data_IF_031692048987
#
_entry.id   IF_031692048987
#
_cell.length_a   1.000
_cell.length_b   1.000
_cell.length_c   1.000
_cell.angle_alpha   90.00
_cell.angle_beta   90.00
_cell.angle_gamma   90.00
#
_symmetry.space_group_name_H-M   'P 1'
#
loop_
_entity.id
_entity.type
_entity.pdbx_description
1 polymer ?
#
# COMPACT_ATOMS: atom_id res chain seq x y z
N UNK A 1 -22.69 48.93 -20.39
CA UNK A 1 -22.64 47.57 -21.14
C UNK A 1 -21.68 46.96 -20.44
N UNK A 2 -21.63 46.47 -19.12
CA UNK A 2 -21.35 45.70 -18.60
C UNK A 2 -21.28 43.88 -18.67
N UNK A 3 -20.16 43.18 -19.57
CA UNK A 3 -20.09 41.78 -20.39
C UNK A 3 -19.34 41.11 -18.79
N UNK A 4 -20.30 40.24 -18.30
CA UNK A 4 -20.16 39.40 -17.26
C UNK A 4 -18.64 38.61 -18.15
N UNK A 5 -18.18 38.12 -17.60
CA UNK A 5 -16.99 36.47 -17.89
C UNK A 5 -17.20 35.65 -17.16
N UNK A 6 -18.28 34.53 -18.34
CA UNK A 6 -18.45 33.50 -17.95
C UNK A 6 -17.02 32.79 -17.56
N UNK A 7 -16.66 32.50 -16.41
CA UNK A 7 -15.95 31.47 -16.15
C UNK A 7 -15.95 29.79 -16.78
N UNK A 8 -15.77 29.45 -17.69
CA UNK A 8 -16.23 28.38 -18.58
C UNK A 8 -16.03 26.96 -16.78
N UNK A 9 -17.08 26.44 -16.80
CA UNK A 9 -16.68 24.87 -15.91
C UNK A 9 -15.67 24.47 -16.68
N UNK A 10 -14.35 24.34 -15.67
CA UNK A 10 -13.13 23.73 -16.26
C UNK A 10 -13.85 21.89 -16.31
N UNK A 11 -14.18 21.20 -17.40
CA UNK A 11 -14.16 20.19 -17.48
C UNK A 11 -13.29 19.08 -16.51
N UNK A 12 -13.90 18.79 -15.60
CA UNK A 12 -12.89 17.71 -14.75
C UNK A 12 -13.48 16.58 -15.72
N UNK A 13 -11.84 15.96 -15.97
CA UNK A 13 -11.89 14.64 -16.44
C UNK A 13 -13.21 13.80 -15.87
N UNK A 14 -14.07 13.20 -16.68
CA UNK A 14 -14.90 12.00 -15.53
C UNK A 14 -13.81 11.22 -15.13
N UNK A 15 -14.37 10.97 -13.69
CA UNK A 15 -13.47 9.74 -12.68
C UNK A 15 -12.80 8.56 -13.74
N UNK A 16 -11.07 8.98 -14.15
CA UNK A 16 -10.53 7.79 -15.37
C UNK A 16 -11.03 6.85 -15.25
N UNK A 17 -10.95 6.71 -16.25
CA UNK A 17 -11.63 5.06 -16.81
C UNK A 17 -10.68 3.91 -16.62
N UNK A 18 -10.92 3.58 -15.52
CA UNK A 18 -9.44 2.44 -15.14
C UNK A 18 -9.84 1.29 -15.40
N UNK A 19 -9.86 0.98 -16.55
CA UNK A 19 -9.56 -0.45 -17.23
C UNK A 19 -8.76 -1.52 -16.30
N UNK A 20 -9.60 -2.22 -15.38
CA UNK A 20 -9.23 -3.17 -14.26
C UNK A 20 -8.21 -4.60 -15.20
N UNK A 21 -8.42 -4.57 -16.49
CA UNK A 21 -7.64 -5.58 -17.50
C UNK A 21 -6.19 -4.86 -18.05
N UNK A 22 -5.64 -3.04 -17.07
CA UNK A 22 -4.67 -2.63 -17.00
C UNK A 22 -3.84 -2.42 -15.89
N UNK A 23 -3.02 -3.12 -15.52
CA UNK A 23 -2.16 -3.19 -14.58
C UNK A 23 -0.74 -2.61 -13.81
N UNK A 24 -0.49 -1.81 -13.35
CA UNK A 24 1.12 -0.72 -13.04
C UNK A 24 1.13 -1.53 -11.89
N UNK A 25 2.35 -2.60 -11.63
CA UNK A 25 2.62 -2.95 -10.15
C UNK A 25 4.48 -2.68 -9.96
N UNK A 26 4.31 -1.75 -9.03
CA UNK A 26 5.53 -1.69 -8.42
C UNK A 26 6.04 -2.44 -7.27
N UNK A 27 7.23 -2.68 -7.19
CA UNK A 27 7.57 -2.90 -5.62
C UNK A 27 8.45 -2.17 -5.33
N UNK A 28 8.47 -2.13 -3.72
CA UNK A 28 9.43 -1.03 -2.99
C UNK A 28 9.96 -1.98 -2.49
N UNK A 29 11.35 -2.09 -2.33
CA UNK A 29 12.04 -3.19 -1.66
C UNK A 29 13.55 -2.97 -0.75
N UNK A 30 13.40 -2.79 0.20
CA UNK A 30 14.49 -2.67 1.16
C UNK A 30 15.50 -3.67 0.74
N UNK A 31 16.55 -3.30 0.69
CA UNK A 31 17.55 -3.91 -0.22
C UNK A 31 19.11 -4.15 1.05
N UNK A 32 18.90 -3.83 2.19
CA UNK A 32 19.64 -4.40 3.20
C UNK A 32 20.00 -5.16 3.83
N UNK A 33 21.03 -5.52 4.33
CA UNK A 33 21.40 -7.34 5.12
C UNK A 33 20.55 -8.07 4.91
N UNK A 34 19.43 -7.84 6.06
CA UNK A 34 18.46 -8.63 6.36
C UNK A 34 17.49 -9.27 5.74
N UNK A 35 17.51 -8.45 4.26
CA UNK A 35 16.32 -8.86 2.87
C UNK A 35 17.03 -9.61 2.27
N UNK A 36 17.76 -10.78 2.55
CA UNK A 36 18.42 -11.63 1.77
C UNK A 36 17.95 -12.58 1.06
N UNK A 37 17.03 -13.39 2.07
CA UNK A 37 16.09 -14.86 1.66
C UNK A 37 14.54 -14.00 1.58
N UNK A 38 13.95 -12.74 1.41
CA UNK A 38 13.33 -12.34 0.76
C UNK A 38 13.56 -11.61 -0.72
N UNK A 39 14.58 -11.15 -0.73
CA UNK A 39 15.01 -10.49 -2.25
C UNK A 39 15.56 -11.83 -3.21
N UNK A 40 15.99 -13.38 -2.53
CA UNK A 40 15.88 -14.53 -3.21
C UNK A 40 14.74 -15.01 -3.35
N UNK A 41 13.61 -14.96 -2.68
CA UNK A 41 12.35 -15.30 -2.78
C UNK A 41 11.45 -14.44 -4.28
N UNK A 42 11.62 -13.18 -3.97
CA UNK A 42 11.27 -12.25 -4.65
C UNK A 42 11.59 -12.76 -6.41
N UNK A 43 12.88 -12.83 -6.73
CA UNK A 43 14.00 -12.99 -7.43
C UNK A 43 13.26 -14.63 -7.83
N UNK A 44 12.95 -15.37 -7.34
CA UNK A 44 12.61 -16.76 -7.34
C UNK A 44 11.06 -16.95 -8.34
N UNK A 45 10.22 -16.15 -7.84
CA UNK A 45 8.95 -16.57 -7.87
C UNK A 45 8.20 -15.44 -8.85
N UNK A 46 9.24 -14.15 -9.48
CA UNK A 46 8.55 -13.11 -9.78
C UNK A 46 7.89 -13.89 -11.35
N UNK A 47 8.60 -14.85 -12.17
CA UNK A 47 7.58 -15.86 -13.10
C UNK A 47 6.84 -16.06 -12.96
N UNK A 48 6.72 -16.81 -11.63
CA UNK A 48 5.11 -17.02 -11.41
C UNK A 48 4.40 -15.98 -10.53
N UNK A 49 4.45 -15.34 -9.65
CA UNK A 49 3.70 -13.83 -9.46
C UNK A 49 2.96 -13.32 -11.01
N UNK A 50 4.08 -13.65 -11.83
CA UNK A 50 3.33 -12.78 -13.35
C UNK A 50 2.36 -13.43 -13.81
N UNK A 51 2.94 -14.73 -14.02
CA UNK A 51 2.50 -15.77 -14.86
C UNK A 51 1.23 -15.80 -14.24
N UNK A 52 0.51 -16.30 -13.29
CA UNK A 52 -0.52 -16.10 -12.13
C UNK A 52 -1.54 -15.11 -12.69
N UNK A 53 -0.92 -13.59 -12.41
CA UNK A 53 -1.89 -13.04 -12.28
C UNK A 53 -2.32 -12.49 -14.01
N UNK A 54 -1.63 -12.45 -14.91
CA UNK A 54 -1.80 -12.61 -16.00
C UNK A 54 -3.16 -13.62 -16.59
N UNK A 55 -2.70 -14.99 -16.11
CA UNK A 55 -3.70 -16.16 -16.82
C UNK A 55 -4.77 -15.71 -15.90
N UNK A 56 -4.56 -15.33 -14.12
CA UNK A 56 -5.62 -15.28 -13.91
C UNK A 56 -7.14 -13.60 -14.05
N UNK A 57 -6.04 -12.60 -14.32
CA UNK A 57 -6.82 -11.44 -14.06
C UNK A 57 -7.08 -11.09 -15.60
N UNK A 58 -6.11 -11.97 -16.69
CA UNK A 58 -6.22 -11.60 -18.47
C UNK A 58 -5.69 -9.94 -18.00
N UNK A 59 -4.73 -9.56 -17.62
CA UNK A 59 -4.23 -8.35 -17.92
C UNK A 59 -2.77 -7.80 -18.02
N UNK A 60 -3.00 -6.54 -18.68
CA UNK A 60 -1.89 -6.17 -19.04
C UNK A 60 -0.75 -5.64 -18.42
N UNK A 61 0.04 -6.07 -18.16
CA UNK A 61 0.79 -5.84 -16.56
C UNK A 61 2.22 -5.19 -17.11
N UNK A 62 2.14 -4.17 -16.30
CA UNK A 62 3.47 -3.12 -16.54
C UNK A 62 4.74 -3.49 -14.81
N UNK A 63 5.34 -3.88 -14.77
CA UNK A 63 6.19 -4.38 -13.87
C UNK A 63 7.28 -3.07 -13.54
N UNK A 64 6.97 -2.76 -12.20
CA UNK A 64 8.37 -1.17 -11.67
C UNK A 64 9.33 -1.73 -10.37
N UNK A 65 10.48 -1.74 -10.48
CA UNK A 65 11.45 -1.69 -9.40
C UNK A 65 12.02 -0.63 -8.73
N UNK A 66 11.65 -0.23 -7.29
CA UNK A 66 12.20 0.86 -6.19
C UNK A 66 13.12 -0.23 -5.60
N UNK A 67 14.04 0.07 -5.70
CA UNK A 67 15.27 -0.32 -4.55
C UNK A 67 15.66 0.55 -3.60
N UNK A 68 15.56 0.42 -2.31
CA UNK A 68 16.23 1.48 -1.15
C UNK A 68 17.21 1.05 -0.14
N UNK A 69 17.82 1.37 0.20
CA UNK A 69 18.60 1.45 1.67
C UNK A 69 18.47 2.27 2.77
N UNK A 70 19.76 3.09 3.02
CA UNK A 70 19.88 3.83 3.82
C UNK A 70 21.04 5.03 3.27
N UNK A 71 20.58 6.20 4.03
CA UNK A 71 21.49 7.38 3.58
C UNK A 71 23.09 7.05 4.45
N UNK A 72 23.85 8.22 3.68
CA UNK A 72 24.99 8.21 4.29
C UNK A 72 25.44 8.77 5.63
N UNK A 73 26.07 8.58 6.60
CA UNK A 73 26.69 7.53 6.49
C UNK A 73 26.55 6.15 6.80
N UNK A 74 25.46 6.26 7.38
CA UNK A 74 25.31 4.52 7.41
C UNK A 74 25.35 3.32 6.36
N UNK A 75 24.90 3.84 5.40
CA UNK A 75 25.25 3.37 3.77
C UNK A 75 26.17 4.28 2.80
N UNK A 76 26.96 4.04 2.20
CA UNK A 76 28.07 4.61 0.92
C UNK A 76 27.68 4.55 -0.49
N UNK A 77 26.82 3.17 -0.24
CA UNK A 77 26.48 2.71 -1.64
C UNK A 77 25.22 3.51 -2.15
N UNK A 78 24.39 3.43 -2.26
CA UNK A 78 22.63 4.10 -2.88
C UNK A 78 21.81 4.19 -1.76
N UNK A 79 21.32 5.19 -1.70
CA UNK A 79 19.79 5.67 -0.78
C UNK A 79 18.79 4.98 -1.78
N UNK A 80 18.52 5.08 -3.41
CA UNK A 80 17.46 4.56 -4.08
C UNK A 80 18.38 4.01 -5.26
N UNK A 81 17.27 3.19 -5.97
CA UNK A 81 17.92 2.52 -7.61
C UNK A 81 16.29 2.55 -7.92
N UNK A 82 16.38 2.96 -9.38
CA UNK A 82 14.44 2.92 -9.50
C UNK A 82 14.98 2.46 -11.03
N UNK A 83 14.26 1.68 -10.98
CA UNK A 83 13.83 0.94 -12.99
C UNK A 83 12.07 1.14 -13.20
N UNK A 84 12.16 1.60 -14.23
CA UNK A 84 10.91 2.14 -14.67
C UNK A 84 9.95 0.77 -14.89
N UNK A 85 8.75 1.20 -15.57
CA UNK A 85 7.97 0.33 -15.68
C UNK A 85 8.29 -0.50 -17.14
N UNK A 86 7.83 -1.71 -17.05
CA UNK A 86 8.54 -2.87 -18.48
C UNK A 86 7.66 -4.18 -18.39
N UNK A 87 7.14 -4.46 -19.49
CA UNK A 87 6.14 -5.63 -20.05
C UNK A 87 7.40 -7.01 -19.95
N UNK A 88 8.72 -6.73 -19.43
CA UNK A 88 9.86 -7.83 -19.45
C UNK A 88 9.66 -8.08 -18.75
N UNK A 89 8.83 -9.25 -18.12
CA UNK A 89 9.49 -10.00 -17.13
C UNK A 89 10.56 -10.64 -16.73
N UNK A 90 11.71 -10.86 -17.86
CA UNK A 90 13.04 -11.22 -17.65
C UNK A 90 13.84 -9.86 -17.71
N UNK A 91 13.29 -8.61 -17.73
CA UNK A 91 14.25 -7.68 -17.58
C UNK A 91 13.66 -7.51 -15.71
N UNK A 92 12.80 -7.32 -15.27
CA UNK A 92 12.04 -7.43 -13.62
C UNK A 92 13.17 -8.41 -13.49
N UNK A 93 13.36 -9.71 -13.80
CA UNK A 93 13.91 -10.61 -13.37
C UNK A 93 15.61 -9.74 -12.75
N UNK A 94 16.29 -9.91 -13.74
CA UNK A 94 17.05 -9.05 -14.29
C UNK A 94 17.95 -8.25 -13.03
N UNK A 95 16.73 -7.64 -12.77
CA UNK A 95 17.42 -6.12 -11.70
C UNK A 95 16.80 -6.93 -10.17
N UNK A 96 15.89 -7.80 -10.14
CA UNK A 96 16.09 -8.17 -8.70
C UNK A 96 17.44 -9.03 -8.42
N UNK A 97 17.96 -9.94 -9.63
CA UNK A 97 19.19 -11.03 -9.60
C UNK A 97 19.87 -10.01 -9.40
N UNK A 98 20.39 -8.23 -9.17
CA UNK A 98 21.40 -7.50 -8.73
C UNK A 98 21.20 -6.73 -7.54
N UNK A 99 19.49 -7.18 -7.16
CA UNK A 99 19.29 -6.71 -5.62
C UNK A 99 20.20 -7.42 -4.66
N UNK A 100 20.95 -7.04 -4.08
CA UNK A 100 21.88 -7.56 -2.83
C UNK A 100 21.53 -6.98 -1.81
N UNK A 101 21.19 -7.62 -0.49
CA UNK A 101 21.02 -7.84 0.87
C UNK A 101 22.50 -7.22 1.33
N UNK A 102 22.47 -6.09 1.21
CA UNK A 102 23.96 -5.41 2.24
C UNK A 102 23.71 -3.53 2.57
N UNK A 103 24.38 -3.51 3.50
CA UNK A 103 24.29 -1.57 4.04
C UNK A 103 23.02 -1.76 5.28
N UNK A 104 22.80 -0.74 5.34
CA UNK A 104 21.98 0.12 6.37
C UNK A 104 23.20 -0.22 7.50
N UNK A 105 22.68 0.33 8.27
CA UNK A 105 23.15 0.65 9.99
C UNK A 105 22.68 0.99 10.99
N UNK A 106 21.91 1.60 11.32
CA UNK A 106 21.18 1.90 12.43
C UNK A 106 19.59 1.71 12.88
N UNK A 107 19.28 0.92 12.14
CA UNK A 107 17.74 0.05 11.87
C UNK A 107 16.92 0.80 10.74
N UNK A 108 16.66 1.95 11.28
CA UNK A 108 15.45 2.76 10.51
C UNK A 108 16.54 2.63 9.37
N UNK A 109 15.16 3.24 7.91
CA UNK A 109 16.18 3.14 6.43
C UNK A 109 15.46 4.08 5.73
N UNK A 110 15.42 4.03 4.30
CA UNK A 110 15.18 4.98 3.84
C UNK A 110 13.74 5.13 2.72
N UNK A 111 12.81 4.24 3.71
CA UNK A 111 11.67 4.35 3.41
C UNK A 111 11.10 5.46 2.57
N UNK A 112 11.40 6.36 3.06
CA UNK A 112 10.60 7.74 2.92
C UNK A 112 11.12 7.97 1.37
N UNK A 113 12.22 8.02 0.94
CA UNK A 113 12.95 7.75 -0.52
C UNK A 113 12.46 6.92 -1.52
N UNK A 114 12.58 5.65 -1.06
CA UNK A 114 12.14 4.63 -2.11
C UNK A 114 10.43 4.86 -1.92
N UNK A 115 9.44 5.77 -1.08
CA UNK A 115 8.44 5.69 -1.37
C UNK A 115 8.33 6.84 -2.36
N UNK A 116 8.69 7.75 -2.07
CA UNK A 116 8.78 8.78 -3.35
C UNK A 116 9.44 9.04 -4.49
N UNK A 117 10.20 7.90 -4.73
CA UNK A 117 10.57 7.64 -6.09
C UNK A 117 9.45 6.92 -6.67
N UNK A 118 8.64 6.04 -6.23
CA UNK A 118 6.93 5.56 -6.71
C UNK A 118 6.43 6.60 -7.70
N UNK A 119 6.72 8.17 -7.05
CA UNK A 119 5.58 8.97 -7.56
C UNK A 119 6.23 9.42 -8.87
N UNK A 120 7.30 9.32 -9.35
CA UNK A 120 8.06 9.92 -10.36
C UNK A 120 8.20 9.00 -11.72
N UNK A 121 7.33 7.44 -11.40
CA UNK A 121 7.12 6.15 -12.28
C UNK A 121 6.45 6.49 -13.61
N UNK A 122 6.49 6.09 -14.87
CA UNK A 122 5.72 6.11 -15.66
C UNK A 122 4.43 5.52 -15.65
N UNK A 123 3.42 6.10 -15.10
CA UNK A 123 2.15 4.80 -14.78
C UNK A 123 1.59 5.54 -15.79
N UNK A 124 0.46 4.74 -16.17
CA UNK A 124 -0.20 4.46 -17.36
C UNK A 124 -1.85 5.34 -16.59
N UNK A 125 -2.24 6.00 -17.17
CA UNK A 125 -3.59 6.89 -16.49
C UNK A 125 -4.87 6.08 -16.59
N UNK A 126 -5.24 5.34 -17.00
CA UNK A 126 -6.15 4.02 -16.89
C UNK A 126 -5.98 2.91 -16.07
N UNK A 127 -4.59 2.61 -15.99
CA UNK A 127 -4.22 1.68 -14.69
C UNK A 127 -4.63 1.39 -13.65
N UNK A 128 -5.09 -0.23 -13.11
CA UNK A 128 -5.14 -0.35 -11.52
C UNK A 128 -3.44 -0.13 -11.25
N UNK A 129 -3.52 0.83 -10.07
CA UNK A 129 -1.96 1.22 -9.68
C UNK A 129 -1.71 0.72 -8.23
N UNK A 130 -0.85 -0.40 -8.35
CA UNK A 130 0.04 -0.90 -7.06
C UNK A 130 0.88 -0.76 -6.90
N UNK A 131 1.28 -0.38 -5.44
CA UNK A 131 2.54 -0.37 -4.66
C UNK A 131 2.49 -1.27 -3.90
N UNK A 132 3.67 -2.37 -3.78
CA UNK A 132 4.15 -3.42 -2.89
C UNK A 132 5.72 -3.07 -2.21
N UNK A 133 5.40 -2.41 -1.14
CA UNK A 133 6.42 -2.10 -0.07
C UNK A 133 6.58 -3.35 0.44
N UNK A 134 8.02 -4.13 0.41
CA UNK A 134 8.83 -5.12 1.22
C UNK A 134 9.50 -4.44 2.01
N UNK A 135 9.73 -4.47 3.21
CA UNK A 135 10.23 -3.97 4.73
C UNK A 135 10.69 -4.99 5.41
N UNK A 136 11.30 -4.27 6.21
CA UNK A 136 11.48 -5.10 7.81
C UNK A 136 11.79 -4.01 8.65
N UNK A 137 12.22 -2.88 8.78
CA UNK A 137 12.55 -1.80 9.47
C UNK A 137 11.47 -0.12 8.80
N UNK A 138 11.41 0.32 10.00
CA UNK A 138 10.88 1.90 9.82
C UNK A 138 11.74 2.81 9.25
N UNK A 139 10.91 4.00 8.35
CA UNK A 139 11.79 5.46 7.65
C UNK A 139 11.90 5.69 9.54
N UNK A 140 12.92 6.40 9.06
CA UNK A 140 13.94 7.72 9.71
C UNK A 140 12.87 8.32 10.49
N UNK A 141 13.49 8.84 11.09
CA UNK A 141 12.56 9.71 11.92
C UNK A 141 10.98 9.36 12.47
N UNK A 142 10.84 8.20 12.93
CA UNK A 142 9.77 7.50 13.77
C UNK A 142 10.05 7.24 15.00
N UNK A 143 11.57 6.33 14.82
CA UNK A 143 11.93 5.85 16.54
C UNK A 143 13.48 6.79 16.72
N UNK A 144 13.65 7.43 17.49
CA UNK A 144 14.82 8.33 17.68
C UNK A 144 15.94 7.59 18.59
N UNK A 145 15.53 6.17 19.25
CA UNK A 145 16.39 4.90 19.76
C UNK A 145 17.02 4.16 18.66
N UNK A 146 18.67 4.92 18.21
CA UNK A 146 19.64 4.42 17.56
C UNK A 146 19.45 4.57 16.34
N UNK A 147 18.29 5.98 15.85
CA UNK A 147 18.33 6.53 14.36
C UNK A 147 19.04 7.42 14.43
N UNK A 148 20.21 7.31 12.99
CA UNK A 148 21.06 8.35 12.82
C UNK A 148 20.62 9.49 11.76
N UNK A 149 19.43 9.50 11.84
CA UNK A 149 18.36 10.60 11.23
C UNK A 149 17.31 11.01 12.25
N UNK A 150 17.16 11.24 13.45
CA UNK A 150 16.10 11.15 14.24
C UNK A 150 15.05 12.35 13.74
N UNK A 151 15.76 13.41 12.88
CA UNK A 151 14.44 14.11 12.59
C UNK A 151 13.73 13.87 11.12
N UNK A 152 13.73 12.63 10.84
CA UNK A 152 13.71 12.04 9.39
C UNK A 152 14.29 12.50 8.24
N UNK A 153 13.88 11.86 7.08
CA UNK A 153 14.72 12.21 5.60
C UNK A 153 15.70 13.04 5.51
N UNK A 154 16.51 12.98 5.47
CA UNK A 154 17.82 13.97 4.70
C UNK A 154 17.19 15.23 3.99
N UNK A 155 16.86 14.61 3.23
CA UNK A 155 16.38 15.56 1.76
C UNK A 155 14.83 16.20 2.30
N UNK A 156 14.49 16.20 3.32
CA UNK A 156 12.99 16.45 3.48
C UNK A 156 11.31 15.79 3.41
N UNK A 157 11.95 14.47 3.26
CA UNK A 157 10.86 13.76 2.58
C UNK A 157 10.36 13.19 3.73
N UNK A 158 8.47 13.61 3.48
CA UNK A 158 7.77 13.19 4.62
C UNK A 158 6.71 11.80 3.96
N UNK A 159 7.37 10.63 4.81
CA UNK A 159 6.33 9.44 4.35
C UNK A 159 5.12 9.74 4.66
N UNK A 160 4.28 10.44 5.51
CA UNK A 160 3.14 10.30 5.25
C UNK A 160 2.40 11.46 4.36
N UNK A 161 3.03 12.40 4.08
CA UNK A 161 2.70 13.26 2.75
C UNK A 161 3.13 12.50 1.71
N UNK A 162 4.12 11.74 1.14
CA UNK A 162 4.39 11.28 0.16
C UNK A 162 2.98 10.04 -0.12
N UNK A 163 2.67 9.25 1.06
CA UNK A 163 1.13 7.94 0.63
C UNK A 163 -0.01 8.83 0.77
N UNK A 164 -0.19 9.82 1.30
CA UNK A 164 -1.04 11.01 0.42
C UNK A 164 -1.26 11.34 -0.68
N UNK A 165 -0.16 11.82 -1.52
CA UNK A 165 -0.03 11.79 -2.60
C UNK A 165 -0.35 10.84 -3.18
N UNK A 166 0.56 9.50 -3.03
CA UNK A 166 0.00 8.71 -3.33
C UNK A 166 -1.47 8.09 -4.08
N UNK A 167 -2.05 8.33 -2.55
CA UNK A 167 -3.74 8.55 -2.31
C UNK A 167 -4.31 9.38 -3.53
N UNK A 168 -3.68 10.50 -4.08
CA UNK A 168 -4.21 11.50 -4.71
C UNK A 168 -3.93 10.77 -6.20
N UNK A 169 -2.90 10.10 -6.58
CA UNK A 169 -2.32 9.71 -7.60
C UNK A 169 -3.04 8.06 -7.99
N UNK A 170 -4.16 7.79 -6.88
CA UNK A 170 -4.84 6.57 -6.58
C UNK A 170 -4.17 5.54 -7.02
N UNK A 171 -2.87 5.30 -6.72
CA UNK A 171 -1.86 4.46 -6.10
C UNK A 171 -1.88 3.88 -4.71
N UNK A 172 -2.55 2.42 -4.82
CA UNK A 172 -2.46 1.98 -3.65
C UNK A 172 -1.24 0.93 -3.14
N UNK A 173 -0.96 1.25 -2.03
CA UNK A 173 -0.15 1.06 -1.24
C UNK A 173 -0.61 -0.30 -0.26
N UNK A 174 0.22 -1.61 -0.28
CA UNK A 174 0.20 -2.93 0.24
C UNK A 174 1.59 -2.73 0.50
N UNK A 175 1.62 -3.12 2.24
CA UNK A 175 3.00 -3.40 3.02
C UNK A 175 3.13 -4.84 3.18
N UNK A 176 4.44 -5.39 2.68
CA UNK A 176 4.50 -6.38 2.99
C UNK A 176 5.50 -6.53 4.47
N UNK A 177 4.94 -6.53 5.48
CA UNK A 177 6.05 -6.48 6.69
C UNK A 177 6.79 -7.27 7.12
N UNK A 178 7.84 -7.68 7.26
CA UNK A 178 9.04 -8.58 7.10
C UNK A 178 8.96 -8.86 9.13
N UNK A 179 8.48 -9.74 9.71
CA UNK A 179 8.63 -10.22 11.13
C UNK A 179 9.42 -10.98 11.15
N UNK A 180 10.41 -11.28 12.85
CA UNK A 180 9.43 -10.32 13.71
C UNK A 180 10.20 -8.59 13.57
N UNK A 181 10.85 -8.83 12.76
CA UNK A 181 11.82 -6.87 12.96
C UNK A 181 10.37 -5.85 13.15
N UNK A 182 9.74 -5.88 12.29
CA UNK A 182 8.42 -4.57 11.50
C UNK A 182 7.80 -4.85 12.70
N UNK A 183 7.65 -5.42 13.54
CA UNK A 183 6.61 -5.88 14.59
C UNK A 183 6.28 -4.49 15.48
N UNK A 184 7.20 -4.04 15.82
CA UNK A 184 7.57 -2.70 17.55
C UNK A 184 6.22 -1.59 15.99
N UNK A 185 6.40 -1.75 14.86
CA UNK A 185 5.85 -0.60 14.06
C UNK A 185 4.97 -1.18 13.17
N UNK A 186 4.49 -1.62 12.98
CA UNK A 186 3.16 -2.68 12.82
C UNK A 186 1.84 -1.14 12.35
N UNK A 187 1.69 -0.33 13.41
CA UNK A 187 0.28 0.28 13.39
C UNK A 187 0.88 1.53 12.72
N UNK A 188 2.09 1.95 12.10
CA UNK A 188 2.71 2.96 11.48
C UNK A 188 2.37 2.37 10.35
N UNK A 189 2.93 0.99 9.66
CA UNK A 189 2.46 0.51 8.24
C UNK A 189 0.82 0.11 7.73
N UNK A 190 0.43 0.16 9.00
CA UNK A 190 -0.78 -0.07 8.78
C UNK A 190 -1.74 0.79 8.41
N UNK A 191 -1.10 2.12 8.99
CA UNK A 191 -1.99 3.19 8.48
C UNK A 191 -1.77 4.00 7.49
N UNK A 192 -0.37 3.98 7.01
CA UNK A 192 0.43 4.28 5.71
C UNK A 192 -0.80 3.55 4.38
N UNK A 193 -0.80 2.09 4.71
CA UNK A 193 -1.38 1.03 3.87
C UNK A 193 -3.17 1.31 3.82
N UNK A 194 -3.60 1.83 4.69
CA UNK A 194 -5.32 2.33 4.96
C UNK A 194 -5.32 3.67 4.27
N UNK A 195 -4.44 4.46 4.68
CA UNK A 195 -4.47 5.86 3.94
C UNK A 195 -4.63 5.74 2.64
N UNK A 196 -3.99 4.65 1.46
CA UNK A 196 -4.14 4.54 0.48
C UNK A 196 -5.33 3.92 0.32
N UNK A 197 -5.95 2.84 1.47
CA UNK A 197 -6.96 1.80 0.39
C UNK A 197 -6.34 0.23 0.73
N UNK A 198 -5.10 0.53 0.85
CA UNK A 198 -4.67 -1.01 0.21
C UNK A 198 -4.46 -1.79 2.20
N UNK A 199 -3.53 -2.88 2.12
CA UNK A 199 -3.70 -3.72 3.50
C UNK A 199 -2.23 -3.86 3.56
N UNK A 200 -1.95 -4.19 5.20
CA UNK A 200 -0.57 -4.53 5.90
C UNK A 200 -0.60 -5.40 5.83
N UNK A 201 0.31 -6.59 5.16
CA UNK A 201 0.11 -8.24 5.57
C UNK A 201 1.46 -8.49 5.62
N UNK A 202 1.59 -8.81 7.50
CA UNK A 202 2.85 -9.61 7.84
C UNK A 202 3.33 -10.77 7.71
N UNK A 203 4.63 -10.70 7.64
CA UNK A 203 4.88 -11.97 6.48
C UNK A 203 6.33 -12.86 7.61
N UNK A 204 6.61 -14.06 8.08
CA UNK A 204 7.21 -14.34 8.88
C UNK A 204 8.36 -15.31 7.90
N UNK A 205 7.87 -15.60 6.95
CA UNK A 205 8.34 -16.82 5.95
C UNK A 205 8.48 -16.05 4.69
N UNK A 206 9.82 -16.02 4.12
CA UNK A 206 9.54 -15.52 2.42
C UNK A 206 9.01 -16.40 1.07
N UNK A 207 8.66 -17.70 1.85
CA UNK A 207 7.91 -18.88 1.18
C UNK A 207 6.92 -18.06 0.73
N UNK A 208 6.25 -17.73 1.34
CA UNK A 208 4.29 -16.34 1.40
C UNK A 208 4.79 -15.38 0.42
N UNK A 209 5.58 -15.09 0.00
CA UNK A 209 5.67 -14.09 -0.74
C UNK A 209 4.89 -13.75 -1.86
N UNK A 210 4.94 -14.61 -2.38
CA UNK A 210 4.41 -14.89 -4.09
C UNK A 210 3.08 -15.06 -4.08
N UNK A 211 2.42 -15.89 -3.02
CA UNK A 211 1.26 -16.02 -2.80
C UNK A 211 0.53 -14.73 -1.98
N UNK A 212 1.10 -14.06 -0.93
CA UNK A 212 0.59 -12.82 -0.52
C UNK A 212 0.49 -11.44 -1.72
N UNK A 213 1.71 -11.41 -2.45
CA UNK A 213 1.33 -10.77 -3.88
C UNK A 213 0.49 -11.00 -4.39
N UNK A 214 0.29 -12.31 -5.32
CA UNK A 214 -0.65 -12.86 -5.87
C UNK A 214 -1.98 -12.43 -5.27
N UNK A 215 -2.52 -12.62 -3.94
CA UNK A 215 -3.83 -12.70 -3.17
C UNK A 215 -3.78 -10.83 -3.30
N UNK A 216 -3.23 -10.03 -2.89
CA UNK A 216 -3.21 -8.84 -2.32
C UNK A 216 -3.76 -8.40 -4.25
N UNK A 217 -2.79 -8.59 -5.01
CA UNK A 217 -3.29 -7.81 -6.55
C UNK A 217 -4.58 -8.32 -6.59
N UNK A 218 -4.84 -9.58 -7.24
CA UNK A 218 -6.14 -10.16 -7.32
C UNK A 218 -7.31 -10.03 -6.39
N UNK A 219 -7.44 -9.58 -5.23
CA UNK A 219 -8.36 -8.56 -4.23
C UNK A 219 -8.42 -7.55 -5.20
N UNK A 220 -6.96 -6.09 -5.21
CA UNK A 220 -7.55 -4.95 -5.84
C UNK A 220 -8.10 -4.80 -6.67
N UNK A 221 -7.30 -5.59 -7.85
CA UNK A 221 -8.56 -5.93 -9.30
C UNK A 221 -9.91 -6.28 -8.99
N UNK A 222 -10.46 -6.78 -8.19
CA UNK A 222 -11.33 -7.30 -8.23
C UNK A 222 -12.26 -6.23 -6.89
N UNK A 223 -11.68 -5.59 -6.15
CA UNK A 223 -12.13 -4.46 -5.46
C UNK A 223 -12.33 -2.89 -6.33
N UNK A 224 -11.33 -2.76 -7.40
CA UNK A 224 -11.76 -1.54 -8.65
C UNK A 224 -12.57 -1.91 -9.59
N UNK A 225 -12.76 -3.05 -9.93
CA UNK A 225 -13.73 -3.70 -10.77
C UNK A 225 -15.75 -3.37 -10.00
N UNK A 226 -15.30 -3.88 -8.76
CA UNK A 226 -16.54 -3.48 -8.17
C UNK A 226 -16.89 -1.90 -7.61
N UNK A 227 -15.82 -1.15 -7.32
CA UNK A 227 -15.68 0.05 -7.38
C UNK A 227 -16.91 0.72 -8.93
N UNK A 228 -15.97 0.35 -9.77
CA UNK A 228 -16.64 0.72 -11.03
C UNK A 228 -17.84 0.52 -11.65
N UNK A 229 -18.40 -0.74 -11.09
CA UNK A 229 -19.72 -1.08 -11.45
C UNK A 229 -20.75 -0.71 -10.39
N UNK A 230 -20.06 -0.06 -9.27
CA UNK A 230 -21.21 0.23 -8.02
C UNK A 230 -21.01 1.79 -8.47
N UNK A 231 -20.35 2.56 -8.55
CA UNK A 231 -19.85 4.10 -8.78
C UNK A 231 -21.21 4.87 -8.67
N UNK A 232 -22.27 4.95 -9.47
CA UNK A 232 -23.40 5.54 -9.30
C UNK A 232 -23.99 5.53 -7.66
N UNK A 233 -24.17 4.53 -7.36
CA UNK A 233 -24.72 4.02 -6.38
C UNK A 233 -24.15 4.61 -4.76
N UNK A 234 -22.81 4.35 -4.95
CA UNK A 234 -21.72 4.91 -3.65
C UNK A 234 -21.58 5.85 -3.85
N UNK A 235 -22.05 6.57 -5.02
CA UNK A 235 -21.60 8.06 -5.13
C UNK A 235 -23.04 8.78 -4.16
N UNK A 236 -23.84 8.79 -5.21
CA UNK A 236 -25.70 8.92 -4.27
C UNK A 236 -25.28 8.61 -2.79
N UNK A 237 -25.01 7.12 -2.16
CA UNK A 237 -25.32 6.85 -1.01
C UNK A 237 -24.13 7.65 0.30
N UNK A 238 -23.10 7.71 -0.29
CA UNK A 238 -22.08 9.25 0.33
C UNK A 238 -23.11 10.12 0.41
N UNK A 239 -23.33 11.06 -0.99
CA UNK A 239 -23.83 12.24 -0.91
C UNK A 239 -24.66 12.46 0.65
N UNK A 240 -25.86 11.19 0.45
CA UNK A 240 -26.85 11.09 2.00
C UNK A 240 -25.95 10.96 3.14
N UNK A 241 -25.12 9.96 3.09
CA UNK A 241 -23.94 9.77 4.45
C UNK A 241 -23.63 11.32 4.71
N UNK A 242 -22.72 12.06 4.01
CA UNK A 242 -22.17 12.95 4.19
C UNK A 242 -23.18 14.52 4.92
N UNK A 243 -24.51 14.16 4.25
CA UNK A 243 -25.10 15.10 4.39
C UNK A 243 -26.07 15.04 6.13
N UNK A 244 -25.82 13.74 6.61
CA UNK A 244 -26.68 13.23 7.41
C UNK A 244 -24.84 13.22 8.82
N UNK A 245 -23.81 13.62 8.35
CA UNK A 245 -22.60 14.11 9.29
C UNK A 245 -22.44 12.11 10.12
N UNK A 246 -22.55 11.26 9.01
CA UNK A 246 -22.29 9.93 9.30
C UNK A 246 -20.50 10.16 9.43
N UNK A 247 -20.52 8.87 10.46
CA UNK A 247 -19.14 8.52 10.55
C UNK A 247 -18.25 7.92 9.54
N UNK A 248 -17.31 7.85 9.33
CA UNK A 248 -16.19 6.93 8.47
C UNK A 248 -16.96 5.50 8.97
N UNK A 249 -16.88 4.64 9.84
CA UNK A 249 -17.08 3.99 9.80
C UNK A 249 -18.79 3.26 9.20
N UNK A 250 -19.56 4.22 9.30
CA UNK A 250 -21.34 4.30 9.12
C UNK A 250 -21.48 4.14 7.32
N UNK A 251 -20.49 5.20 6.79
CA UNK A 251 -20.03 5.26 5.83
C UNK A 251 -19.75 3.67 5.03
N UNK A 252 -18.49 3.32 5.28
CA UNK A 252 -18.36 1.87 5.20
C UNK A 252 -19.39 0.89 5.24
N UNK A 253 -20.10 0.92 6.24
CA UNK A 253 -21.21 -0.22 6.44
C UNK A 253 -22.06 -0.05 5.35
N UNK A 254 -21.99 1.59 4.59
CA UNK A 254 -23.40 1.86 3.62
C UNK A 254 -23.22 1.42 2.93
N UNK A 255 -21.82 1.18 1.73
CA UNK A 255 -21.03 0.99 1.13
C UNK A 255 -21.33 -0.74 0.83
N UNK A 256 -21.24 -1.13 2.30
CA UNK A 256 -21.34 -2.34 2.23
C UNK A 256 -22.25 -3.02 1.76
N UNK A 257 -23.41 -2.19 2.36
CA UNK A 257 -24.86 -2.73 2.21
C UNK A 257 -25.45 -2.70 0.26
N UNK A 258 -24.61 -1.22 -0.11
CA UNK A 258 -24.72 -0.85 -1.44
C UNK A 258 -24.53 -2.60 -2.31
N UNK A 259 -23.28 -3.06 -1.74
CA UNK A 259 -22.87 -4.32 -2.52
C UNK A 259 -23.65 -4.89 -2.08
N UNK A 260 -24.06 -5.58 -0.97
CA UNK A 260 -24.99 -6.74 -0.56
C UNK A 260 -26.00 -6.55 -1.14
N UNK A 261 -26.67 -5.84 -1.90
CA UNK A 261 -28.23 -5.19 -2.24
C UNK A 261 -27.89 -5.62 -4.09
N UNK A 262 -26.89 -5.38 -4.29
CA UNK A 262 -26.01 -5.93 -5.64
C UNK A 262 -26.57 -6.91 -5.78
N UNK A 263 -25.78 -8.20 -4.59
CA UNK A 263 -25.21 -9.06 -4.68
C UNK A 263 -24.25 -9.45 -5.05
N UNK A 264 -23.03 -8.54 -4.90
CA UNK A 264 -21.71 -8.28 -5.26
C UNK A 264 -20.74 -8.99 -4.49
N UNK A 265 -19.52 -9.62 -5.85
CA UNK A 265 -18.89 -10.64 -5.42
C UNK A 265 -17.54 -10.56 -5.40
N UNK A 266 -16.89 -10.37 -4.80
CA UNK A 266 -15.17 -10.24 -4.36
C UNK A 266 -14.35 -11.26 -4.07
N UNK A 267 -13.14 -11.27 -4.86
CA UNK A 267 -12.02 -12.16 -4.15
C UNK A 267 -11.63 -11.83 -3.09
N UNK A 268 -10.92 -12.54 -2.39
CA UNK A 268 -10.54 -11.87 -1.01
C UNK A 268 -9.62 -12.85 -0.16
N UNK A 269 -8.36 -12.04 -0.10
CA UNK A 269 -7.02 -12.72 0.92
C UNK A 269 -7.24 -12.75 1.99
N UNK A 270 -7.35 -14.29 2.80
CA UNK A 270 -7.60 -13.95 4.13
C UNK A 270 -6.04 -13.31 4.41
N UNK A 271 -6.37 -12.74 5.70
CA UNK A 271 -5.11 -11.76 6.22
C UNK A 271 -5.40 -11.89 7.47
N UNK A 272 -5.30 -12.36 8.36
CA UNK A 272 -5.96 -13.05 9.37
C UNK A 272 -4.79 -11.92 10.52
N UNK A 273 -3.46 -11.64 10.05
CA UNK A 273 -2.90 -11.04 11.23
C UNK A 273 -2.50 -9.53 10.51
N UNK A 274 -3.28 -9.26 9.82
CA UNK A 274 -3.12 -7.92 8.84
C UNK A 274 -4.12 -7.02 9.10
N UNK A 275 -4.99 -7.40 9.70
CA UNK A 275 -6.72 -6.39 10.37
C UNK A 275 -5.64 -5.20 10.40
N UNK A 276 -6.32 -4.07 10.24
CA UNK A 276 -5.90 -2.57 10.58
C UNK A 276 -6.35 -2.67 11.81
N UNK A 277 -5.64 -2.13 12.98
CA UNK A 277 -5.64 -1.71 14.43
C UNK A 277 -6.38 -0.53 14.18
N UNK A 278 -7.09 -0.19 15.47
CA UNK A 278 -8.49 1.06 15.94
C UNK A 278 -6.92 2.20 15.68
N UNK A 279 -5.85 1.60 16.44
CA UNK A 279 -4.46 3.05 16.63
C UNK A 279 -4.32 3.37 15.11
N UNK A 280 -3.95 2.81 13.98
CA UNK A 280 -3.73 2.63 13.01
C UNK A 280 -5.06 3.48 12.26
N UNK A 281 -6.00 2.90 12.11
CA UNK A 281 -7.48 3.56 11.13
C UNK A 281 -7.90 4.98 12.35
N UNK A 282 -7.66 4.65 13.25
CA UNK A 282 -8.25 5.96 13.86
C UNK A 282 -7.60 7.11 14.17
N UNK A 283 -6.53 6.79 14.63
CA UNK A 283 -5.25 7.94 15.07
C UNK A 283 -4.36 8.25 13.84
N UNK A 284 -3.61 7.51 13.93
CA UNK A 284 -2.36 7.17 12.97
C UNK A 284 -2.46 8.00 11.54
N UNK A 285 -3.89 6.97 11.24
CA UNK A 285 -3.88 7.59 9.59
C UNK A 285 -4.40 9.24 9.26
N UNK A 286 -4.40 9.58 10.63
CA UNK A 286 -5.02 10.98 10.19
C UNK A 286 -4.15 12.07 10.37
N UNK A 287 -2.71 11.79 10.78
CA UNK A 287 -1.62 12.36 10.97
C UNK A 287 -0.95 13.22 9.43
N UNK A 288 -0.75 14.14 9.74
CA UNK A 288 -0.80 14.81 8.05
C UNK A 288 0.93 14.80 7.44
N UNK A 289 1.76 14.39 8.99
CA UNK A 289 3.10 14.59 8.36
C UNK A 289 3.69 13.64 9.70
N UNK A 290 5.17 13.36 9.76
CA UNK A 290 5.81 12.65 10.70
C UNK A 290 6.16 13.31 11.76
N UNK A 291 6.30 14.66 12.08
CA UNK A 291 5.74 15.58 13.65
C UNK A 291 4.41 15.23 14.24
N UNK A 292 3.63 15.02 13.58
CA UNK A 292 2.66 14.47 14.29
C UNK A 292 2.08 13.41 14.55
N UNK A 293 2.75 12.32 13.73
CA UNK A 293 3.06 11.11 14.03
C UNK A 293 3.98 10.82 14.87
N UNK A 294 5.16 11.06 14.94
CA UNK A 294 5.97 10.49 15.87
C UNK A 294 5.47 10.72 17.42
N UNK A 295 4.73 11.93 17.77
CA UNK A 295 3.97 12.28 18.31
C UNK A 295 2.79 11.50 19.04
N UNK A 296 2.24 11.08 18.68
CA UNK A 296 0.99 9.86 18.41
C UNK A 296 1.91 8.72 18.74
N UNK A 297 2.57 8.06 17.78
CA UNK A 297 3.14 6.67 17.94
C UNK A 297 3.98 6.81 19.21
N UNK A 298 4.95 7.78 19.79
CA UNK A 298 5.68 8.09 21.08
C UNK A 298 4.35 7.23 22.21
N UNK A 299 3.50 8.40 22.17
CA UNK A 299 2.11 8.08 23.03
C UNK A 299 1.47 6.59 23.37
N UNK A 300 0.81 6.53 21.98
CA UNK A 300 -0.13 4.91 21.94
C UNK A 300 0.80 3.62 21.61
N UNK A 301 2.42 3.51 21.60
CA UNK A 301 3.00 2.58 21.65
C UNK A 301 2.31 1.19 22.74
N UNK A 302 1.87 0.62 22.30
CA UNK A 302 1.67 -0.78 23.48
C UNK A 302 2.91 -1.31 23.77
N UNK A 303 3.00 -1.59 25.21
CA UNK A 303 4.00 -2.24 25.64
C UNK A 303 4.36 -3.86 24.45
N UNK A 304 5.06 -4.02 24.66
CA UNK A 304 5.72 -4.88 23.73
C UNK A 304 4.94 -6.53 24.62
N UNK A 305 4.62 -6.33 25.04
CA UNK A 305 3.72 -7.60 26.21
C UNK A 305 2.73 -8.06 25.99
N UNK A 306 1.91 -7.16 25.08
CA UNK A 306 0.77 -8.04 24.36
C UNK A 306 0.56 -9.27 23.42
N UNK A 307 -0.60 -9.69 23.42
CA UNK A 307 -0.48 -10.81 22.39
C UNK A 307 -0.73 -10.52 21.28
N UNK A 308 -1.23 -9.24 21.15
CA UNK A 308 -1.04 -8.29 19.59
C UNK A 308 0.36 -7.89 19.41
N UNK A 309 0.94 -7.97 20.11
CA UNK A 309 2.62 -7.91 19.83
C UNK A 309 3.28 -9.61 19.18
N UNK A 310 2.49 -10.27 19.11
CA UNK A 310 3.17 -11.53 18.96
C UNK A 310 3.49 -11.51 17.30
N UNK A 311 4.60 -12.18 17.08
CA UNK A 311 4.22 -12.07 15.65
C UNK A 311 3.68 -13.64 14.95
N UNK A 312 3.73 -13.28 13.86
CA UNK A 312 2.72 -14.40 13.21
C UNK A 312 3.29 -15.66 13.34
N UNK A 313 2.22 -16.44 13.34
CA UNK A 313 2.62 -18.01 13.37
C UNK A 313 3.22 -18.71 12.36
N UNK A 314 4.11 -19.47 12.18
CA UNK A 314 4.88 -19.88 10.87
C UNK A 314 3.81 -20.68 9.86
N UNK A 315 2.51 -20.87 10.00
CA UNK A 315 1.73 -21.99 9.24
C UNK A 315 1.17 -21.49 7.98
N UNK A 316 1.58 -22.43 7.01
CA UNK A 316 0.84 -21.78 5.92
C UNK A 316 -0.30 -21.55 5.35
N UNK A 317 -1.65 -21.51 6.03
CA UNK A 317 -3.13 -21.76 5.91
C UNK A 317 -3.78 -20.38 6.08
N UNK A 318 -2.42 -18.99 6.27
CA UNK A 318 -3.04 -18.11 6.31
C UNK A 318 -2.98 -16.38 5.46
N UNK A 319 -2.97 -17.36 4.17
CA UNK A 319 -3.21 -16.06 3.14
C UNK A 319 -4.21 -16.79 1.86
N UNK A 320 -4.75 -17.74 2.00
CA UNK A 320 -5.84 -18.30 0.89
C UNK A 320 -6.66 -17.50 0.47
N UNK A 321 -6.68 -17.23 -1.00
CA UNK A 321 -7.21 -16.28 -1.37
C UNK A 321 -8.77 -17.25 -1.94
N UNK A 322 -9.70 -16.35 -1.12
CA UNK A 322 -11.03 -17.14 -1.84
C UNK A 322 -11.55 -16.17 -2.28
N UNK A 323 -12.30 -17.22 -2.96
CA UNK A 323 -13.19 -16.39 -4.64
C UNK A 323 -14.70 -16.40 -4.40
N UNK A 324 -15.01 -15.39 -5.27
CA UNK A 324 -16.79 -15.10 -5.22
C UNK A 324 -17.46 -15.54 -3.53
N UNK A 325 -16.41 -14.30 -3.18
CA UNK A 325 -17.13 -13.69 -1.40
C UNK A 325 -17.99 -12.69 -1.36
N UNK A 326 -19.08 -12.57 -0.26
CA UNK A 326 -19.73 -11.50 -0.19
C UNK A 326 -18.44 -10.54 -0.11
N UNK A 327 -18.63 -9.22 -0.21
CA UNK A 327 -18.20 -7.71 -0.03
C UNK A 327 -18.01 -8.11 1.67
N UNK A 328 -17.00 -7.71 1.89
CA UNK A 328 -16.72 -7.52 3.51
C UNK A 328 -16.25 -6.15 3.93
N UNK A 329 -16.69 -5.72 5.22
CA UNK A 329 -17.18 -4.88 5.86
C UNK A 329 -15.38 -4.06 6.01
N UNK A 330 -14.55 -4.84 5.85
CA UNK A 330 -13.16 -4.26 5.54
C UNK A 330 -12.92 -4.30 3.96
N UNK A 331 -13.15 -4.24 3.60
CA UNK A 331 -12.92 -4.21 1.81
C UNK A 331 -13.99 -3.15 1.14
N UNK A 332 -15.34 -2.97 2.07
CA UNK A 332 -16.03 -2.10 1.84
C UNK A 332 -15.58 -0.90 2.57
N UNK A 333 -14.93 -0.58 3.86
CA UNK A 333 -14.02 0.35 4.32
C UNK A 333 -12.75 0.72 3.40
N UNK A 334 -12.10 -0.04 3.26
CA UNK A 334 -11.29 -0.26 2.08
C UNK A 334 -11.30 1.22 0.48
N UNK A 335 -12.45 0.51 0.33
CA UNK A 335 -13.54 1.40 -0.80
C UNK A 335 -13.79 2.54 -0.53
N UNK A 336 -14.27 2.77 1.05
CA UNK A 336 -14.91 4.16 1.33
C UNK A 336 -13.39 4.99 0.94
N UNK A 337 -12.18 4.17 1.53
CA UNK A 337 -10.83 5.00 1.69
C UNK A 337 -10.84 5.64 0.11
N UNK A 338 -10.47 4.98 -0.45
CA UNK A 338 -10.42 4.76 -2.24
C UNK A 338 -11.30 5.95 -2.71
N UNK A 339 -12.59 6.02 -2.49
CA UNK A 339 -14.15 6.92 -2.89
C UNK A 339 -13.20 8.35 -2.05
N UNK A 340 -13.05 8.51 -0.99
CA UNK A 340 -12.58 9.10 -0.26
C UNK A 340 -11.27 9.82 -1.07
N UNK A 341 -10.29 9.37 -1.01
CA UNK A 341 -9.28 10.08 -1.78
C UNK A 341 -9.56 10.69 -3.11
N UNK A 342 -10.49 9.89 -3.75
CA UNK A 342 -10.89 10.48 -4.95
C UNK A 342 -11.53 12.03 -5.02
N UNK A 343 -11.96 12.43 -3.96
CA UNK A 343 -12.65 13.59 -3.85
C UNK A 343 -11.55 15.03 -3.35
N UNK A 344 -10.09 14.35 -3.45
CA UNK A 344 -9.31 15.96 -2.35
C UNK A 344 -8.86 15.79 -3.55
#
# INVERSE_FOLDING_TARGET
MAAALKMDKVDRPQLAQHDSSILDLVFVMDCTGSMGSYIASATSNIRDIVQEIVISEKSDIHLALVEYRDHPPQDATFVTRVHDFTVRVNEMKGWLDQCQAQGGGDGPEAVADGLHDVLKLSWRATSTKICVLISDAPPHGLDPSGDGFPNGCPLGLDPIEIVREMAEKHITLYVVGVEPPIVPYRDFFMSLAYITGGQYVPMATSKLLAKVIIGGVREEISLDRLMQEAQEDIDREMAKAEAEGASEKEKASRINRVFASKNMRSKQMQNVYGTASAVATESLSKCMNMSEMKSKFSSERAPISTAAAAPMASTDDHYELVEDEAVTEDQAARVYQKWSNRKR
#
